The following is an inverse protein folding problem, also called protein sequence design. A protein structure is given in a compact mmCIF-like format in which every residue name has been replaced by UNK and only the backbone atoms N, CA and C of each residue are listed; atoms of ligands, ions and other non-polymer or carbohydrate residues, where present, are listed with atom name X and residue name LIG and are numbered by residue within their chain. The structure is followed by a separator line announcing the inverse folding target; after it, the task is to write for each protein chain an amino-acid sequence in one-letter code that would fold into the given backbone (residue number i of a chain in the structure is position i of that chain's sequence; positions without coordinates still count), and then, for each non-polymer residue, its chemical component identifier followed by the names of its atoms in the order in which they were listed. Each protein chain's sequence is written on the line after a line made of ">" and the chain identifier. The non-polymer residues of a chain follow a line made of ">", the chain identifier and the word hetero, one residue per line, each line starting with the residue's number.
data_IF_625307260633
#
_entry.id   IF_625307260633
#
_cell.length_a   1.000
_cell.length_b   1.000
_cell.length_c   1.000
_cell.angle_alpha   90.00
_cell.angle_beta   90.00
_cell.angle_gamma   90.00
#
_symmetry.space_group_name_H-M   'P 1'
#
loop_
_entity.id
_entity.type
_entity.pdbx_description
1 polymer ?
#
# COMPACT_ATOMS: atom_id res chain seq x y z
N UNK A 1 -26.30 -43.58 -21.81
CA UNK A 1 -25.49 -43.23 -20.36
C UNK A 1 -24.42 -42.29 -20.90
N UNK A 2 -24.91 -41.17 -20.60
CA UNK A 2 -23.83 -39.98 -20.57
C UNK A 2 -24.20 -38.48 -20.32
N UNK A 3 -24.71 -38.66 -18.98
CA UNK A 3 -25.48 -37.45 -18.08
C UNK A 3 -24.33 -35.95 -18.41
N UNK A 4 -25.04 -35.50 -20.09
CA UNK A 4 -23.97 -34.13 -19.60
C UNK A 4 -24.01 -33.02 -18.70
N UNK A 5 -23.05 -32.91 -18.06
CA UNK A 5 -23.27 -32.02 -16.55
C UNK A 5 -23.26 -30.58 -17.16
N UNK A 6 -24.40 -29.89 -17.09
CA UNK A 6 -24.42 -28.30 -17.35
C UNK A 6 -23.69 -27.75 -16.10
N UNK A 7 -22.53 -27.15 -16.98
CA UNK A 7 -21.43 -25.89 -16.45
C UNK A 7 -22.73 -25.00 -16.23
N UNK A 8 -22.75 -24.77 -15.07
CA UNK A 8 -23.42 -23.55 -14.18
C UNK A 8 -22.41 -22.22 -14.25
N UNK A 9 -22.45 -21.40 -15.68
CA UNK A 9 -21.98 -20.45 -15.60
C UNK A 9 -22.15 -18.79 -14.25
N UNK A 10 -21.35 -19.24 -13.37
CA UNK A 10 -21.91 -18.34 -11.91
C UNK A 10 -21.06 -16.54 -12.35
N UNK A 11 -21.82 -16.07 -12.90
CA UNK A 11 -22.25 -14.90 -12.87
C UNK A 11 -20.86 -13.98 -12.13
N UNK A 12 -20.11 -14.00 -12.08
CA UNK A 12 -18.80 -12.76 -11.52
C UNK A 12 -19.49 -11.59 -11.23
N UNK A 13 -20.04 -11.43 -9.66
CA UNK A 13 -20.26 -9.83 -9.31
C UNK A 13 -19.72 -8.75 -10.11
N UNK A 14 -20.88 -7.99 -10.19
CA UNK A 14 -20.22 -6.97 -11.68
C UNK A 14 -19.38 -6.18 -10.58
N UNK A 15 -18.08 -5.49 -10.91
CA UNK A 15 -17.16 -5.17 -10.07
C UNK A 15 -17.99 -4.04 -10.40
N UNK A 16 -18.60 -2.99 -9.76
CA UNK A 16 -18.93 -1.64 -9.86
C UNK A 16 -18.03 -0.76 -9.41
N UNK A 17 -17.10 -0.07 -10.63
CA UNK A 17 -15.74 1.20 -9.89
C UNK A 17 -16.65 1.88 -8.73
N UNK A 18 -15.77 1.98 -7.71
CA UNK A 18 -16.04 2.95 -6.64
C UNK A 18 -16.57 4.15 -6.95
N UNK A 19 -17.37 4.73 -6.73
CA UNK A 19 -17.91 6.51 -7.55
C UNK A 19 -17.23 7.30 -6.55
N UNK A 20 -16.27 7.34 -5.32
CA UNK A 20 -15.87 7.85 -4.28
C UNK A 20 -14.40 8.12 -5.38
N UNK A 21 -14.17 7.33 -5.86
CA UNK A 21 -12.78 7.16 -6.28
C UNK A 21 -11.93 8.38 -7.38
N UNK A 22 -13.10 9.16 -7.99
CA UNK A 22 -13.21 10.35 -8.45
C UNK A 22 -13.76 11.72 -8.04
N UNK A 23 -14.18 11.44 -6.85
CA UNK A 23 -14.63 12.62 -6.17
C UNK A 23 -13.53 13.43 -6.18
N UNK A 24 -14.58 15.02 -6.51
CA UNK A 24 -13.42 16.51 -6.08
C UNK A 24 -13.78 16.44 -4.77
N UNK A 25 -12.91 16.44 -3.28
CA UNK A 25 -13.15 16.83 -2.53
C UNK A 25 -12.34 18.13 -2.17
N UNK A 26 -12.48 19.04 -1.22
CA UNK A 26 -11.96 20.41 -0.59
C UNK A 26 -10.72 19.56 -0.14
N UNK A 27 -9.54 20.65 0.13
CA UNK A 27 -8.59 20.54 0.50
C UNK A 27 -8.24 19.72 2.18
N UNK A 28 -9.01 20.64 2.42
CA UNK A 28 -9.49 19.92 4.44
C UNK A 28 -10.15 18.61 4.31
N UNK A 29 -11.33 18.35 3.33
CA UNK A 29 -11.76 16.99 2.97
C UNK A 29 -10.66 15.88 2.82
N UNK A 30 -9.60 16.52 1.71
CA UNK A 30 -8.39 15.56 1.37
C UNK A 30 -7.53 15.02 2.79
N UNK A 31 -7.74 15.84 3.95
CA UNK A 31 -7.30 14.92 4.62
C UNK A 31 -5.51 15.77 5.23
N UNK A 32 -5.49 17.26 4.70
CA UNK A 32 -4.47 17.88 4.27
C UNK A 32 -4.35 18.70 6.16
N UNK A 33 -4.06 17.82 7.43
CA UNK A 33 -4.21 18.28 8.40
C UNK A 33 -2.61 18.41 8.88
N UNK A 34 -2.36 19.71 8.36
CA UNK A 34 -0.96 19.84 8.56
C UNK A 34 -0.38 20.37 10.16
N UNK A 35 -1.78 21.02 10.86
CA UNK A 35 -1.57 21.31 12.43
C UNK A 35 -1.37 20.02 12.94
N UNK A 36 -2.11 19.29 12.71
CA UNK A 36 -2.52 17.60 13.33
C UNK A 36 -0.89 17.08 13.49
N UNK A 37 -0.42 17.60 12.15
CA UNK A 37 0.69 16.95 12.28
C UNK A 37 2.11 17.56 12.86
N UNK A 38 1.99 19.06 12.68
CA UNK A 38 2.88 20.01 13.54
C UNK A 38 3.10 19.53 15.25
N UNK A 39 1.74 19.12 15.47
CA UNK A 39 1.60 18.39 16.79
C UNK A 39 2.52 17.39 17.59
N UNK A 40 2.40 16.57 16.52
CA UNK A 40 3.19 15.17 16.63
C UNK A 40 4.98 15.03 16.38
N UNK A 41 4.98 14.29 17.17
CA UNK A 41 6.56 14.00 17.64
C UNK A 41 7.12 13.65 15.92
N UNK A 42 8.33 13.93 16.02
CA UNK A 42 9.45 13.19 15.08
C UNK A 42 9.18 11.59 14.65
N UNK A 43 9.10 11.10 15.81
CA UNK A 43 8.69 9.31 15.51
C UNK A 43 7.61 9.03 15.68
N UNK A 44 6.38 9.98 15.43
CA UNK A 44 5.27 9.56 15.49
C UNK A 44 4.62 9.69 13.94
N UNK A 45 5.35 10.65 13.64
CA UNK A 45 5.31 10.92 12.07
C UNK A 45 5.89 10.13 11.38
N UNK A 46 7.27 9.73 11.81
CA UNK A 46 7.65 8.65 10.77
C UNK A 46 6.92 7.07 10.88
N UNK A 47 6.60 7.03 12.02
CA UNK A 47 5.56 5.64 11.82
C UNK A 47 4.54 5.91 11.45
N UNK A 48 3.84 6.87 11.20
CA UNK A 48 2.47 7.25 10.48
C UNK A 48 2.88 7.01 8.90
N UNK A 49 4.40 7.46 8.67
CA UNK A 49 4.98 7.58 6.92
C UNK A 49 5.18 6.37 6.57
N UNK A 50 5.73 5.21 7.65
CA UNK A 50 5.87 4.00 7.61
C UNK A 50 4.67 2.99 7.16
N UNK A 51 3.91 3.31 8.11
CA UNK A 51 2.62 2.88 7.68
C UNK A 51 1.66 2.53 6.59
N UNK A 52 1.79 4.23 6.20
CA UNK A 52 1.11 4.67 4.86
C UNK A 52 1.81 3.94 3.80
N UNK A 53 3.50 3.87 3.46
CA UNK A 53 4.11 2.83 2.74
C UNK A 53 3.93 1.39 3.07
N UNK A 54 3.64 1.44 3.80
CA UNK A 54 3.28 -0.29 3.98
C UNK A 54 1.53 -0.92 3.31
N UNK A 55 0.93 0.05 3.43
CA UNK A 55 -0.46 0.56 2.90
C UNK A 55 -0.20 0.39 1.15
N UNK A 56 0.44 0.81 0.51
CA UNK A 56 0.82 1.70 -0.61
C UNK A 56 1.43 0.20 -1.02
N UNK A 57 2.08 -0.59 -0.66
CA UNK A 57 3.22 -1.40 -1.50
C UNK A 57 2.55 -3.08 -0.49
N UNK A 58 1.51 -3.07 0.13
CA UNK A 58 0.80 -4.32 1.02
C UNK A 58 1.98 -5.00 1.59
N UNK A 59 2.97 -4.45 2.12
CA UNK A 59 4.04 -5.01 2.87
C UNK A 59 3.79 -4.91 4.23
N UNK A 60 3.47 -6.13 5.09
CA UNK A 60 3.61 -6.25 6.86
C UNK A 60 4.27 -4.84 7.64
N UNK A 61 3.29 -4.46 8.69
CA UNK A 61 3.72 -3.50 9.53
C UNK A 61 4.70 -4.14 10.13
N UNK A 62 4.76 -5.44 10.42
CA UNK A 62 5.87 -5.89 11.24
C UNK A 62 7.06 -6.38 10.50
N UNK A 63 7.04 -6.27 9.42
CA UNK A 63 8.45 -6.64 8.41
C UNK A 63 9.72 -5.89 8.36
N UNK A 64 10.43 -7.09 9.15
CA UNK A 64 12.00 -6.26 9.09
C UNK A 64 12.67 -6.09 8.32
N UNK A 65 12.67 -5.61 7.49
CA UNK A 65 13.36 -5.26 6.22
C UNK A 65 14.51 -4.02 6.36
N UNK A 66 15.18 -4.91 6.67
CA UNK A 66 17.11 -4.50 6.29
C UNK A 66 17.56 -4.36 5.30
N UNK A 67 18.05 -3.06 5.68
CA UNK A 67 18.67 -2.59 4.30
C UNK A 67 19.94 -3.61 3.77
N UNK A 68 19.82 -3.80 2.84
CA UNK A 68 21.14 -4.99 1.83
C UNK A 68 22.32 -4.30 1.56
N UNK A 69 23.11 -4.27 2.30
CA UNK A 69 24.33 -3.65 2.62
C UNK A 69 24.83 -4.17 1.14
N UNK A 70 25.71 -4.92 0.88
CA UNK A 70 26.07 -5.68 -0.22
C UNK A 70 25.63 -4.96 -1.75
N UNK A 71 24.78 -4.42 -1.93
CA UNK A 71 24.47 -3.14 -2.81
C UNK A 71 25.80 -2.02 -3.13
N UNK A 72 25.92 -2.13 -1.52
CA UNK A 72 27.08 -0.58 -1.48
C UNK A 72 27.96 -1.17 -1.04
N UNK A 73 28.55 -2.21 -1.14
CA UNK A 73 30.16 -3.01 -0.88
C UNK A 73 30.96 -2.83 -2.08
N UNK A 74 31.90 -1.41 -2.09
CA UNK A 74 32.54 -1.28 -3.55
C UNK A 74 33.90 -2.32 -3.15
N UNK A 75 33.53 -3.67 -3.84
CA UNK A 75 34.55 -4.15 -4.21
C UNK A 75 36.02 -3.72 -5.06
N UNK A 76 36.95 -3.51 -3.92
CA UNK A 76 38.48 -3.52 -4.22
C UNK A 76 38.58 -4.88 -5.36
N UNK A 77 38.95 -3.46 -6.62
CA UNK A 77 38.96 -5.02 -7.57
C UNK A 77 41.13 -4.74 -7.76
N UNK A 78 41.29 -6.24 -7.19
CA UNK A 78 42.39 -6.56 -6.96
C UNK A 78 43.05 -7.68 -6.38
N UNK A 79 42.66 -9.09 -7.56
CA UNK A 79 43.58 -10.14 -7.79
C UNK A 79 43.15 -10.63 -9.15
#
# INVERSE_FOLDING_TARGET
>A
MEESKEIKHQEDPQVRMDRTFFRIVSREDKGFNREYWLKKTVYERLCAAWYLTCCAYNIPYSADHKLDRTAFRIKKNGD
#
